data_IF_328633296239
#
_entry.id   IF_328633296239
#
_cell.length_a   1.000
_cell.length_b   1.000
_cell.length_c   1.000
_cell.angle_alpha   90.00
_cell.angle_beta   90.00
_cell.angle_gamma   90.00
#
_symmetry.space_group_name_H-M   'P 1'
#
loop_
_entity.id
_entity.type
_entity.pdbx_description
1 polymer ?
#
# COMPACT_ATOMS: atom_id res chain seq x y z
N UNK A 1 13.80 13.39 -7.67
CA UNK A 1 13.40 11.92 -6.50
C UNK A 1 12.85 11.53 -7.14
N UNK A 2 12.46 10.09 -6.92
CA UNK A 2 11.44 9.10 -7.26
C UNK A 2 10.50 8.96 -6.54
N UNK A 3 8.74 8.91 -6.74
CA UNK A 3 7.57 9.05 -5.76
C UNK A 3 6.77 7.63 -5.78
N UNK A 4 6.74 7.50 -4.78
CA UNK A 4 6.05 6.12 -4.41
C UNK A 4 4.60 6.44 -4.56
N UNK A 5 3.58 6.42 -5.15
CA UNK A 5 2.20 6.31 -4.96
C UNK A 5 1.14 5.51 -4.39
N UNK A 6 0.71 5.10 -3.07
CA UNK A 6 -0.26 4.20 -3.12
C UNK A 6 -1.58 4.71 -2.88
N UNK A 7 -2.19 4.08 -4.25
CA UNK A 7 -3.81 4.06 -4.33
C UNK A 7 -4.08 3.27 -3.45
N UNK A 8 -5.21 3.83 -2.61
CA UNK A 8 -6.37 2.65 -1.85
C UNK A 8 -7.56 1.83 -3.29
N UNK A 9 -7.89 0.77 -2.39
CA UNK A 9 -9.00 -0.13 -2.72
C UNK A 9 -10.01 0.10 -2.32
N UNK A 10 -10.18 0.85 -1.54
CA UNK A 10 -11.37 1.46 -0.49
C UNK A 10 -12.52 1.66 -2.09
N UNK A 11 -13.91 1.44 -1.47
CA UNK A 11 -14.85 2.77 -2.26
C UNK A 11 -14.91 4.28 -2.29
N UNK A 12 -14.24 4.54 -0.90
CA UNK A 12 -14.08 5.95 -1.01
C UNK A 12 -13.25 6.87 -1.42
N UNK A 13 -12.23 5.81 -2.42
CA UNK A 13 -10.88 7.01 -3.12
C UNK A 13 -11.59 6.77 -4.67
N UNK A 14 -11.84 7.75 -5.13
CA UNK A 14 -11.80 7.39 -6.48
C UNK A 14 -9.95 7.95 -7.10
N UNK A 15 -10.12 7.13 -7.82
CA UNK A 15 -8.48 7.04 -8.43
C UNK A 15 -8.17 8.17 -9.53
N UNK A 16 -9.39 8.82 -10.26
CA UNK A 16 -9.32 9.27 -11.56
C UNK A 16 -8.26 11.10 -11.26
N UNK A 17 -8.78 11.28 -9.86
CA UNK A 17 -8.27 12.54 -9.60
C UNK A 17 -6.76 12.37 -8.99
N UNK A 18 -6.32 11.44 -8.78
CA UNK A 18 -5.04 11.13 -8.39
C UNK A 18 -3.84 10.43 -9.61
N UNK A 19 -4.75 9.78 -10.92
CA UNK A 19 -4.41 9.66 -12.17
C UNK A 19 -3.97 10.94 -12.74
N UNK A 20 -5.12 12.18 -12.69
CA UNK A 20 -4.47 12.68 -13.90
C UNK A 20 -3.32 13.61 -13.36
N UNK A 21 -3.84 14.26 -11.97
CA UNK A 21 -2.25 14.18 -11.27
C UNK A 21 -0.72 13.69 -11.02
N UNK A 22 -1.21 12.40 -10.86
CA UNK A 22 0.11 11.73 -11.27
C UNK A 22 0.81 11.98 -13.46
N UNK A 23 -0.40 12.02 -13.74
CA UNK A 23 0.11 12.59 -15.48
C UNK A 23 0.65 13.46 -15.46
N UNK A 24 0.40 14.48 -14.66
CA UNK A 24 0.70 16.18 -14.81
C UNK A 24 2.12 15.92 -14.18
N UNK A 25 2.36 15.12 -13.11
CA UNK A 25 3.83 14.70 -12.67
C UNK A 25 4.85 14.13 -13.32
N UNK A 26 4.43 13.25 -14.19
CA UNK A 26 5.37 12.95 -15.57
C UNK A 26 5.38 13.60 -16.14
N UNK A 27 4.37 13.92 -17.05
CA UNK A 27 4.78 14.91 -18.03
C UNK A 27 5.96 15.90 -17.59
N UNK A 28 6.02 16.39 -16.02
CA UNK A 28 7.13 17.13 -15.59
C UNK A 28 7.95 16.76 -15.60
N UNK A 29 8.24 15.23 -15.99
CA UNK A 29 9.22 14.74 -15.98
C UNK A 29 9.93 14.12 -14.67
N UNK A 30 8.95 13.83 -13.65
CA UNK A 30 9.08 13.44 -12.23
C UNK A 30 8.91 11.44 -12.52
N UNK A 31 9.70 10.64 -11.84
CA UNK A 31 9.51 9.47 -12.13
C UNK A 31 8.42 9.29 -10.91
N UNK A 32 7.88 8.54 -11.31
CA UNK A 32 6.43 8.02 -10.46
C UNK A 32 6.33 6.79 -10.63
N UNK A 33 6.35 5.75 -9.19
CA UNK A 33 5.68 4.38 -9.84
C UNK A 33 4.55 4.10 -8.23
N UNK A 34 3.49 3.41 -9.04
CA UNK A 34 2.37 3.08 -8.07
C UNK A 34 2.13 2.07 -7.97
N UNK A 35 2.00 2.01 -6.47
CA UNK A 35 1.13 0.55 -6.24
C UNK A 35 -0.03 0.94 -5.64
N UNK A 36 -0.93 -0.15 -5.96
CA UNK A 36 -2.26 -0.42 -5.66
C UNK A 36 -2.75 -1.34 -4.75
N UNK A 37 -4.12 -0.72 -4.00
CA UNK A 37 -4.69 -2.15 -3.49
C UNK A 37 -5.87 -2.50 -4.66
N UNK A 38 -6.84 -3.56 -3.90
CA UNK A 38 -7.96 -4.18 -4.52
C UNK A 38 -8.97 -4.86 -3.62
N UNK A 39 -9.04 -4.68 -2.49
CA UNK A 39 -9.53 -5.33 -1.56
C UNK A 39 -11.31 -5.44 -1.61
N UNK A 40 -11.60 -4.58 -1.76
CA UNK A 40 -13.27 -4.38 -2.33
C UNK A 40 -13.78 -4.89 -3.57
N UNK A 41 -12.70 -5.21 -4.58
CA UNK A 41 -13.00 -5.86 -6.08
C UNK A 41 -13.11 -7.63 -5.95
N UNK A 42 -11.63 -7.70 -4.37
CA UNK A 42 -11.84 -8.97 -4.24
C UNK A 42 -12.75 -9.44 -3.98
N UNK A 43 -13.59 -8.80 -2.91
CA UNK A 43 -14.63 -8.92 -1.93
C UNK A 43 -15.93 -9.29 -2.89
N UNK A 44 -15.76 -8.29 -3.94
CA UNK A 44 -17.23 -8.33 -5.19
C UNK A 44 -17.04 -9.48 -6.28
N UNK A 45 -15.74 -9.71 -6.23
CA UNK A 45 -15.65 -11.04 -6.92
C UNK A 45 -15.88 -12.43 -6.06
N UNK A 46 -15.75 -12.60 -4.94
CA UNK A 46 -15.93 -13.54 -3.98
C UNK A 46 -16.99 -13.83 -3.40
N UNK A 47 -17.97 -12.59 -3.86
CA UNK A 47 -19.50 -12.30 -3.53
C UNK A 47 -20.36 -13.49 -4.75
N UNK A 48 -19.96 -12.69 -5.77
CA UNK A 48 -20.18 -13.55 -7.34
C UNK A 48 -20.16 -14.81 -7.10
N UNK A 49 -18.61 -14.82 -7.01
CA UNK A 49 -18.33 -16.37 -7.14
C UNK A 49 -19.39 -17.68 -5.89
N UNK A 50 -19.85 -17.10 -5.28
CA UNK A 50 -20.28 -17.27 -3.85
C UNK A 50 -19.74 -18.10 -2.69
N UNK A 51 -18.40 -17.34 -2.96
CA UNK A 51 -17.09 -17.28 -1.56
C UNK A 51 -17.86 -16.23 -0.51
N UNK A 52 -17.82 -17.20 0.06
CA UNK A 52 -17.54 -16.05 1.96
C UNK A 52 -16.81 -15.55 2.22
N UNK A 53 -16.00 -14.31 2.45
CA UNK A 53 -14.62 -14.17 2.85
C UNK A 53 -14.36 -13.89 4.21
N UNK A 54 -13.67 -15.20 4.40
CA UNK A 54 -13.19 -14.86 6.18
C UNK A 54 -12.43 -14.16 6.66
N UNK A 55 -12.86 -12.79 8.00
CA UNK A 55 -11.79 -12.09 8.22
C UNK A 55 -11.41 -12.91 9.76
N UNK A 56 -9.93 -13.01 9.83
CA UNK A 56 -9.56 -13.12 11.25
C UNK A 56 -8.80 -11.63 12.00
N UNK A 57 -8.73 -12.11 13.49
CA UNK A 57 -8.01 -10.96 14.19
C UNK A 57 -7.09 -11.82 15.02
N UNK A 58 -5.47 -11.31 14.24
CA UNK A 58 -4.17 -11.52 15.05
C UNK A 58 -4.70 -11.22 16.62
N UNK A 59 -3.36 -11.90 17.49
CA UNK A 59 -3.31 -11.49 19.02
C UNK A 59 -2.81 -10.46 19.37
N UNK A 60 -2.46 -9.70 18.46
CA UNK A 60 -1.98 -8.23 17.96
C UNK A 60 -2.76 -6.91 17.62
N UNK A 61 -4.47 -7.54 17.65
CA UNK A 61 -5.09 -6.72 17.31
C UNK A 61 -5.58 -6.72 15.57
N UNK A 62 -4.77 -6.97 15.02
CA UNK A 62 -4.94 -6.71 13.26
C UNK A 62 -5.64 -7.34 13.28
N UNK A 63 -7.31 -7.55 12.22
CA UNK A 63 -8.25 -7.58 11.10
C UNK A 63 -7.32 -7.68 10.10
N UNK A 64 -7.66 -8.91 9.33
CA UNK A 64 -7.04 -9.31 7.54
C UNK A 64 -8.22 -10.08 7.52
N UNK A 65 -7.92 -10.40 6.08
CA UNK A 65 -8.40 -11.44 5.34
C UNK A 65 -7.82 -12.76 5.63
N UNK A 66 -8.04 -13.89 6.03
CA UNK A 66 -7.73 -15.25 5.82
C UNK A 66 -7.74 -15.57 4.38
N UNK A 67 -6.85 -16.09 3.40
CA UNK A 67 -6.78 -16.07 2.66
C UNK A 67 -6.52 -17.66 1.95
N UNK A 68 -7.29 -18.41 2.01
CA UNK A 68 -7.52 -19.90 1.71
C UNK A 68 -7.02 -20.06 0.06
N UNK A 69 -6.96 -21.08 -0.37
CA UNK A 69 -6.69 -21.87 -1.95
C UNK A 69 -8.16 -20.82 -2.65
N UNK A 70 -8.57 -21.19 -2.31
CA UNK A 70 -10.23 -20.44 -3.53
C UNK A 70 -9.49 -19.10 -3.24
N UNK A 71 -10.29 -18.40 -1.87
CA UNK A 71 -10.04 -17.30 -1.90
C UNK A 71 -8.74 -16.45 -2.47
N UNK A 72 -7.12 -17.14 -2.44
CA UNK A 72 -6.22 -16.54 -3.34
C UNK A 72 -6.64 -16.34 -4.85
N UNK A 73 -7.48 -17.70 -5.49
CA UNK A 73 -7.78 -17.85 -7.13
C UNK A 73 -8.57 -16.59 -7.27
N UNK A 74 -9.45 -16.14 -6.70
CA UNK A 74 -10.35 -14.76 -6.81
C UNK A 74 -9.67 -13.93 -6.46
N UNK A 75 -8.34 -13.50 -5.53
CA UNK A 75 -8.07 -12.33 -5.44
C UNK A 75 -6.84 -11.80 -6.71
N UNK A 76 -6.30 -13.17 -6.93
CA UNK A 76 -5.39 -13.44 -8.12
C UNK A 76 -6.03 -12.59 -9.57
N UNK A 77 -7.37 -13.11 -9.46
CA UNK A 77 -7.85 -12.60 -10.71
C UNK A 77 -8.65 -10.82 -10.16
N UNK A 78 -8.92 -10.96 -9.69
CA UNK A 78 -9.48 -9.36 -9.04
C UNK A 78 -8.36 -8.55 -9.34
N UNK A 79 -6.79 -8.77 -8.58
CA UNK A 79 -5.89 -7.80 -9.02
C UNK A 79 -5.83 -7.87 -9.93
N UNK A 80 -5.13 -8.34 -11.20
CA UNK A 80 -5.46 -8.31 -12.49
C UNK A 80 -6.09 -7.98 -12.52
N UNK A 81 -7.59 -7.76 -12.78
CA UNK A 81 -8.23 -6.63 -13.24
C UNK A 81 -7.91 -5.39 -13.07
N UNK A 82 -7.80 -5.24 -11.71
CA UNK A 82 -7.92 -3.67 -11.34
C UNK A 82 -6.74 -3.25 -11.52
N UNK A 83 -5.54 -3.79 -12.03
CA UNK A 83 -3.93 -3.54 -12.29
C UNK A 83 -4.25 -3.34 -13.75
N UNK A 84 -5.13 -4.08 -14.85
CA UNK A 84 -5.24 -3.75 -16.46
C UNK A 84 -6.08 -2.56 -16.23
N UNK A 85 -7.33 -2.25 -15.68
CA UNK A 85 -8.24 -1.21 -15.34
C UNK A 85 -7.34 0.02 -14.94
N UNK A 86 -6.97 0.13 -14.01
CA UNK A 86 -5.75 1.16 -13.64
C UNK A 86 -4.85 1.61 -14.96
N UNK A 87 -4.35 0.78 -15.37
CA UNK A 87 -2.80 0.90 -16.47
C UNK A 87 -4.00 1.62 -17.94
N UNK A 88 -4.73 0.78 -18.10
CA UNK A 88 -5.58 1.26 -19.07
C UNK A 88 -5.90 3.41 -18.80
N UNK A 89 -6.20 3.31 -17.65
CA UNK A 89 -6.85 4.63 -16.74
C UNK A 89 -5.40 5.89 -17.57
N UNK A 90 -4.23 5.48 -16.92
CA UNK A 90 -3.12 6.23 -17.17
C UNK A 90 -2.40 6.12 -18.40
N UNK A 91 -2.71 5.10 -19.16
CA UNK A 91 -2.61 5.34 -20.68
C UNK A 91 -3.57 6.33 -21.63
N UNK A 92 -5.10 6.08 -21.04
CA UNK A 92 -5.90 7.26 -21.17
C UNK A 92 -5.15 8.38 -21.12
N UNK A 93 -4.55 8.85 -20.15
CA UNK A 93 -4.09 10.26 -19.32
C UNK A 93 -2.90 10.22 -20.01
N UNK A 94 -2.40 9.51 -21.23
CA UNK A 94 -1.23 9.79 -22.01
C UNK A 94 0.20 9.43 -20.90
N UNK A 95 0.02 8.53 -20.06
CA UNK A 95 1.28 8.16 -19.55
C UNK A 95 1.65 6.75 -20.11
N UNK A 96 3.27 6.51 -20.00
CA UNK A 96 3.62 5.12 -20.47
C UNK A 96 3.72 3.95 -19.02
N UNK A 97 2.34 3.94 -19.14
CA UNK A 97 2.11 3.34 -17.70
C UNK A 97 2.03 1.58 -18.23
N UNK A 98 2.93 0.83 -16.97
CA UNK A 98 3.43 -0.87 -16.90
C UNK A 98 2.78 -1.33 -16.04
N UNK A 99 2.27 -2.06 -16.24
CA UNK A 99 1.24 -3.10 -15.23
C UNK A 99 1.99 -4.32 -14.63
N UNK A 100 2.41 -4.35 -13.64
CA UNK A 100 3.07 -5.55 -12.67
C UNK A 100 1.98 -5.94 -11.92
N UNK A 101 2.16 -7.53 -11.41
CA UNK A 101 1.91 -7.74 -10.20
C UNK A 101 3.11 -8.43 -9.39
N UNK A 102 3.36 -8.28 -8.11
CA UNK A 102 4.41 -8.43 -7.69
C UNK A 102 5.35 -10.39 -7.85
N UNK A 103 4.60 -11.03 -8.56
CA UNK A 103 5.24 -12.02 -8.88
C UNK A 103 5.73 -11.82 -10.49
N UNK A 104 5.58 -10.52 -11.46
CA UNK A 104 6.24 -10.05 -12.28
C UNK A 104 7.90 -9.88 -12.33
N UNK A 105 8.20 -10.71 -12.93
CA UNK A 105 10.05 -10.78 -12.79
C UNK A 105 10.94 -10.26 -11.20
N UNK A 106 9.60 -11.27 -10.61
CA UNK A 106 10.26 -11.61 -8.85
C UNK A 106 9.91 -9.82 -8.17
N UNK A 107 9.06 -9.17 -8.74
CA UNK A 107 8.95 -7.81 -8.28
C UNK A 107 9.11 -7.78 -6.61
N UNK A 108 8.43 -8.71 -5.68
CA UNK A 108 7.85 -8.75 -4.41
C UNK A 108 7.92 -10.29 -4.02
N UNK A 109 9.13 -10.39 -3.34
CA UNK A 109 9.23 -11.95 -2.71
C UNK A 109 9.49 -11.77 -1.73
N UNK A 110 9.49 -13.19 -0.59
CA UNK A 110 9.60 -13.61 0.28
C UNK A 110 9.00 -15.06 1.05
N UNK A 111 8.79 -15.13 2.60
CA UNK A 111 8.58 -16.73 2.46
C UNK A 111 6.79 -16.50 2.57
N UNK A 112 6.20 -17.63 2.70
CA UNK A 112 4.68 -18.01 2.48
C UNK A 112 4.37 -18.36 4.03
N UNK A 113 3.57 -17.54 4.08
CA UNK A 113 2.57 -18.00 6.12
C UNK A 113 1.39 -19.24 5.30
N UNK A 114 1.91 -20.33 6.13
CA UNK A 114 0.91 -21.27 5.95
C UNK A 114 0.45 -21.47 6.84
N UNK A 115 0.06 -20.95 7.92
CA UNK A 115 -0.45 -20.62 8.94
C UNK A 115 -0.90 -19.14 9.45
N UNK A 116 -1.59 -18.88 10.25
CA UNK A 116 -1.79 -17.94 10.92
C UNK A 116 -2.70 -17.79 12.10
N UNK A 117 -1.72 -17.05 13.31
CA UNK A 117 -2.54 -17.24 14.78
C UNK A 117 -3.76 -16.32 14.86
N UNK A 118 -4.81 -16.53 15.20
CA UNK A 118 -6.14 -16.20 15.46
C UNK A 118 -6.78 -16.29 16.72
N UNK A 119 -7.66 -15.05 17.01
CA UNK A 119 -8.35 -15.00 18.35
C UNK A 119 -9.55 -15.42 17.35
N UNK A 120 -10.17 -16.34 17.90
CA UNK A 120 -11.44 -17.03 17.84
C UNK A 120 -11.93 -17.60 19.37
N UNK A 121 -13.18 -17.01 19.35
CA UNK A 121 -13.84 -17.02 20.79
C UNK A 121 -12.99 -16.84 22.01
N UNK A 122 -12.07 -15.48 22.27
CA UNK A 122 -11.71 -14.87 22.93
C UNK A 122 -10.06 -16.08 23.60
N UNK A 123 -9.66 -16.80 22.75
CA UNK A 123 -8.93 -18.07 22.65
C UNK A 123 -8.03 -17.42 20.80
N UNK A 124 -6.44 -18.29 21.68
CA UNK A 124 -5.72 -17.72 20.56
C UNK A 124 -5.39 -19.33 19.81
N UNK A 125 -6.03 -19.47 18.64
CA UNK A 125 -5.67 -20.43 17.67
C UNK A 125 -4.53 -20.42 16.52
N UNK A 126 -4.21 -21.72 15.90
CA UNK A 126 -3.46 -21.79 14.74
C UNK A 126 -4.55 -21.83 14.05
N UNK A 127 -4.31 -21.20 12.57
CA UNK A 127 -5.56 -21.65 11.47
C UNK A 127 -4.97 -21.75 10.23
N UNK A 128 -4.65 -23.26 9.83
CA UNK A 128 -3.68 -23.55 8.72
C UNK A 128 -4.43 -23.28 7.34
N UNK A 129 -3.44 -23.37 6.22
CA UNK A 129 -4.10 -23.27 4.69
C UNK A 129 -4.10 -21.72 4.38
N UNK A 130 -3.51 -20.90 5.28
CA UNK A 130 -3.37 -19.11 4.74
C UNK A 130 -2.37 -19.04 3.58
N UNK A 131 -2.82 -18.47 2.79
CA UNK A 131 -1.99 -17.93 1.13
C UNK A 131 -1.05 -16.40 1.47
N UNK A 132 -1.08 -16.38 2.73
CA UNK A 132 -0.55 -14.82 3.04
C UNK A 132 1.03 -14.74 2.68
N UNK A 133 1.79 -13.95 2.57
CA UNK A 133 3.60 -13.56 2.16
C UNK A 133 3.41 -13.00 3.59
N UNK A 134 4.94 -12.43 3.65
CA UNK A 134 5.88 -11.87 4.32
C UNK A 134 6.40 -11.30 3.04
N UNK A 135 6.74 -9.75 2.80
CA UNK A 135 7.79 -9.25 1.89
C UNK A 135 9.18 -9.33 2.92
N UNK A 136 10.11 -9.88 1.82
CA UNK A 136 11.23 -10.19 2.68
C UNK A 136 12.37 -9.00 1.05
N UNK A 137 11.84 -8.70 0.23
CA UNK A 137 12.78 -8.46 -0.96
C UNK A 137 12.02 -7.71 -1.99
N UNK A 138 12.25 -6.89 -3.06
CA UNK A 138 11.74 -5.92 -3.78
C UNK A 138 12.83 -6.12 -5.01
N UNK A 139 12.59 -6.53 -6.39
CA UNK A 139 13.18 -6.28 -6.88
C UNK A 139 13.40 -4.39 -7.72
N UNK A 140 13.92 -3.95 -7.65
CA UNK A 140 14.71 -2.37 -7.77
C UNK A 140 14.81 -2.09 -9.05
N UNK A 141 15.82 -3.33 -9.15
CA UNK A 141 16.78 -3.02 -10.88
C UNK A 141 15.46 -2.69 -11.80
N UNK A 142 14.54 -3.52 -11.64
CA UNK A 142 13.67 -3.76 -12.49
C UNK A 142 12.91 -2.48 -12.48
N UNK A 143 12.69 -1.98 -11.45
CA UNK A 143 11.50 -0.70 -11.34
C UNK A 143 12.43 0.32 -11.95
N UNK A 144 13.57 0.78 -11.35
CA UNK A 144 14.78 1.45 -11.83
C UNK A 144 15.12 1.28 -13.44
N UNK A 145 15.36 0.24 -13.97
CA UNK A 145 15.02 0.10 -15.38
C UNK A 145 13.94 0.77 -16.28
N UNK A 146 12.53 0.49 -15.55
CA UNK A 146 11.43 0.76 -16.27
C UNK A 146 11.29 2.61 -16.25
N UNK A 147 11.57 3.19 -14.98
CA UNK A 147 11.21 4.63 -14.52
C UNK A 147 12.82 5.16 -15.65
N UNK A 148 13.36 4.79 -15.56
CA UNK A 148 14.51 5.57 -16.18
C UNK A 148 14.65 5.22 -17.88
N UNK A 149 13.82 4.28 -18.29
CA UNK A 149 13.27 4.26 -19.36
C UNK A 149 11.95 5.22 -19.84
N UNK A 150 11.25 5.90 -19.09
CA UNK A 150 10.30 6.74 -19.06
C UNK A 150 9.17 5.94 -18.79
N UNK A 151 9.22 4.58 -18.42
CA UNK A 151 7.59 3.94 -17.81
C UNK A 151 7.26 4.37 -16.33
N UNK A 152 6.15 4.14 -16.13
CA UNK A 152 5.51 4.30 -14.87
C UNK A 152 4.70 3.36 -14.81
N UNK A 153 5.55 2.31 -13.79
CA UNK A 153 5.40 0.70 -13.17
C UNK A 153 4.37 1.38 -12.19
N UNK A 154 2.90 0.03 -12.23
CA UNK A 154 1.67 0.34 -11.78
C UNK A 154 1.66 -1.13 -11.14
N UNK A 155 1.85 -0.96 -10.08
CA UNK A 155 1.86 -2.49 -9.33
C UNK A 155 1.25 -2.93 -8.26
N UNK A 156 1.18 -4.24 -7.62
CA UNK A 156 0.22 -4.61 -6.91
C UNK A 156 0.29 -5.88 -6.37
N UNK A 157 -0.22 -6.65 -5.88
CA UNK A 157 -0.30 -7.81 -5.22
C UNK A 157 -0.83 -8.86 -6.15
N UNK A 158 -0.28 -9.83 -6.10
CA UNK A 158 0.10 -10.94 -5.23
C UNK A 158 1.89 -11.10 -5.23
N UNK A 159 2.35 -11.10 -4.49
CA UNK A 159 4.14 -11.23 -4.39
C UNK A 159 4.04 -12.98 -4.64
N UNK A 160 5.18 -12.99 -5.09
CA UNK A 160 5.91 -14.28 -5.10
C UNK A 160 6.72 -14.72 -3.96
N UNK A 161 6.34 -16.01 -3.47
CA UNK A 161 6.59 -16.71 -2.27
C UNK A 161 7.66 -17.41 -2.81
N UNK A 162 8.79 -18.06 -1.76
CA UNK A 162 9.95 -18.49 -2.11
C UNK A 162 9.50 -19.87 -2.58
N UNK A 163 8.43 -20.26 -2.52
CA UNK A 163 8.17 -21.97 -3.63
C UNK A 163 7.75 -21.64 -4.40
N UNK A 164 7.59 -20.47 -4.75
CA UNK A 164 7.60 -20.30 -6.00
C UNK A 164 6.11 -19.74 -6.53
N UNK A 165 5.10 -19.72 -5.65
CA UNK A 165 3.73 -19.62 -5.34
C UNK A 165 3.15 -18.23 -5.13
N UNK A 166 2.72 -17.87 -5.99
CA UNK A 166 1.82 -16.38 -5.84
C UNK A 166 1.06 -16.45 -4.29
N UNK A 167 1.38 -15.45 -3.77
CA UNK A 167 0.50 -15.37 -2.06
C UNK A 167 -0.05 -13.76 -1.85
N UNK A 168 -0.74 -13.50 -0.95
CA UNK A 168 -1.51 -12.17 -1.01
C UNK A 168 -0.43 -11.51 -0.08
N UNK A 169 -0.56 -10.62 -0.04
CA UNK A 169 0.28 -9.42 0.86
C UNK A 169 -0.34 -8.14 1.01
N UNK A 170 -0.47 -7.23 1.66
CA UNK A 170 -0.89 -5.70 2.29
C UNK A 170 -0.43 -5.04 1.44
N UNK A 171 -1.15 -4.32 0.72
CA UNK A 171 -1.02 -3.01 -0.24
C UNK A 171 0.03 -2.01 0.87
N UNK A 172 -0.53 -1.57 1.38
CA UNK A 172 0.31 -0.71 2.07
C UNK A 172 1.87 -1.04 2.40
N UNK A 173 2.00 -2.42 2.83
CA UNK A 173 3.70 -3.27 2.84
C UNK A 173 3.55 -2.98 1.88
N UNK A 174 3.33 -3.62 0.38
CA UNK A 174 4.07 -3.58 -0.61
C UNK A 174 4.43 -2.48 -1.10
N UNK A 175 4.08 -1.49 -0.78
CA UNK A 175 4.05 0.23 -1.36
C UNK A 175 5.04 0.76 -0.58
N UNK A 176 5.27 0.44 1.17
CA UNK A 176 6.56 0.49 1.94
C UNK A 176 7.42 0.15 1.20
N UNK A 177 7.51 -1.17 0.85
CA UNK A 177 8.88 -2.05 0.06
C UNK A 177 9.67 -1.35 -0.78
N UNK A 178 7.95 -0.76 -2.03
CA UNK A 178 9.15 -0.84 -3.16
C UNK A 178 9.51 0.94 -2.69
N UNK A 179 8.82 1.72 -1.93
CA UNK A 179 9.10 3.10 -1.98
C UNK A 179 10.86 2.85 -1.00
N UNK A 180 10.83 1.70 0.00
CA UNK A 180 11.96 2.00 0.94
C UNK A 180 13.35 1.18 -0.15
N UNK A 181 13.04 0.34 -1.19
CA UNK A 181 13.70 -0.49 -2.21
C UNK A 181 14.49 0.98 -3.14
N UNK A 182 13.52 1.82 -3.35
CA UNK A 182 13.66 2.84 -4.35
C UNK A 182 14.53 3.94 -3.81
N UNK A 183 14.39 4.49 -2.19
CA UNK A 183 15.24 5.41 -1.68
C UNK A 183 13.95 6.64 -1.73
N UNK A 184 12.51 6.54 -2.17
CA UNK A 184 11.50 7.33 -2.58
C UNK A 184 11.09 7.83 -1.77
N UNK A 185 10.13 8.80 -1.93
CA UNK A 185 9.31 9.25 -1.09
C UNK A 185 7.72 8.65 -1.14
N UNK A 186 7.33 8.08 -0.34
CA UNK A 186 6.42 7.34 -0.56
C UNK A 186 4.71 8.59 -0.30
N UNK A 187 4.03 8.31 -1.06
CA UNK A 187 2.58 9.22 -0.93
C UNK A 187 1.44 7.75 -0.68
N UNK A 188 0.73 8.05 0.75
CA UNK A 188 -0.21 7.31 0.51
C UNK A 188 -1.37 8.11 0.80
N UNK A 189 -2.17 7.37 -0.20
CA UNK A 189 -3.76 8.46 -0.41
C UNK A 189 -4.22 7.53 0.46
N UNK A 190 -5.66 8.32 0.81
CA UNK A 190 -6.26 7.78 1.98
C UNK A 190 -7.91 8.36 1.84
N UNK A 191 -9.14 8.04 2.55
CA UNK A 191 -9.94 8.77 2.78
C UNK A 191 -10.12 10.07 3.77
N UNK A 192 -8.85 10.49 4.35
CA UNK A 192 -8.82 11.14 5.23
C UNK A 192 -7.99 12.24 5.03
N UNK A 193 -7.79 13.78 5.37
CA UNK A 193 -6.77 14.52 5.06
C UNK A 193 -5.19 14.20 5.98
N UNK A 194 -5.03 13.29 6.77
CA UNK A 194 -3.86 12.64 7.79
C UNK A 194 -4.02 11.85 8.78
N UNK A 195 -3.16 12.01 9.49
CA UNK A 195 -3.55 11.17 10.69
C UNK A 195 -3.94 12.24 12.04
N UNK A 196 -5.15 12.41 12.69
CA UNK A 196 -5.01 13.21 13.48
C UNK A 196 -4.98 12.46 14.83
N UNK A 197 -4.81 13.61 15.85
CA UNK A 197 -4.63 13.17 16.97
C UNK A 197 -6.10 12.95 18.14
N UNK A 198 -6.63 13.84 17.32
CA UNK A 198 -8.12 13.02 18.13
C UNK A 198 -9.27 13.01 16.52
N UNK A 199 -9.62 11.64 16.53
CA UNK A 199 -10.51 11.25 15.18
C UNK A 199 -11.49 12.00 14.94
N UNK A 200 -12.37 12.56 16.07
CA UNK A 200 -13.26 13.23 15.75
C UNK A 200 -13.46 14.90 15.85
N UNK A 201 -12.17 15.12 15.57
CA UNK A 201 -11.81 16.45 15.81
C UNK A 201 -10.46 17.08 14.53
N UNK A 202 -11.16 17.63 13.44
CA UNK A 202 -10.54 17.85 12.16
C UNK A 202 -9.24 18.79 12.18
N UNK A 203 -9.39 19.56 13.51
CA UNK A 203 -8.36 20.47 13.80
C UNK A 203 -6.99 19.78 14.49
N UNK A 204 -6.96 18.62 14.76
CA UNK A 204 -6.13 18.25 15.53
C UNK A 204 -5.34 17.48 14.34
N UNK A 205 -5.13 17.80 12.81
CA UNK A 205 -4.26 17.19 12.05
C UNK A 205 -2.91 17.24 12.84
N UNK A 206 -2.32 16.01 12.68
CA UNK A 206 -0.37 15.90 13.01
C UNK A 206 -0.11 16.31 11.49
N UNK A 207 0.48 17.67 10.83
CA UNK A 207 1.06 17.59 9.90
C UNK A 207 1.92 17.13 9.54
N UNK A 208 3.52 17.43 10.90
CA UNK A 208 4.86 16.61 10.54
C UNK A 208 4.97 15.87 11.56
N UNK A 209 6.27 15.06 11.65
CA UNK A 209 6.42 13.98 12.44
C UNK A 209 7.85 13.73 11.88
N UNK A 210 8.71 14.56 13.31
CA UNK A 210 10.47 14.69 12.82
C UNK A 210 11.14 14.33 13.73
N UNK A 211 10.35 13.80 15.00
CA UNK A 211 11.01 13.43 16.49
C UNK A 211 10.81 12.29 17.01
N UNK A 212 11.14 11.16 17.70
CA UNK A 212 10.94 9.99 18.42
C UNK A 212 9.64 10.26 19.31
N UNK A 213 9.26 11.24 20.32
CA UNK A 213 8.26 11.70 20.59
C UNK A 213 7.21 12.37 20.04
N UNK A 214 7.11 12.85 18.78
CA UNK A 214 5.94 12.93 17.85
C UNK A 214 5.43 11.55 17.30
N UNK A 215 6.52 10.99 16.79
CA UNK A 215 6.01 9.75 16.21
C UNK A 215 5.49 8.49 17.41
N UNK A 216 6.12 8.34 18.64
CA UNK A 216 5.32 7.70 19.58
C UNK A 216 3.59 8.21 20.35
N UNK A 217 3.49 9.92 19.81
CA UNK A 217 1.99 10.50 19.74
C UNK A 217 1.50 10.16 18.74
N UNK A 218 1.76 9.62 17.35
CA UNK A 218 1.45 9.53 16.41
C UNK A 218 0.75 7.69 16.45
N UNK A 219 1.66 7.11 16.93
CA UNK A 219 1.44 5.80 17.06
C UNK A 219 0.24 5.58 17.95
N UNK A 220 0.63 6.46 18.38
CA UNK A 220 -1.46 6.07 19.75
C UNK A 220 -1.85 6.77 19.26
N UNK A 221 -2.15 7.63 18.37
CA UNK A 221 -3.40 8.40 17.74
C UNK A 221 -4.05 7.69 16.85
N UNK A 222 -2.91 6.28 16.38
CA UNK A 222 -3.33 6.01 15.15
C UNK A 222 -4.38 5.04 15.31
N UNK A 223 -5.62 4.29 14.65
CA UNK A 223 -6.99 4.22 15.26
C UNK A 223 -7.34 2.98 14.27
N UNK A 224 -8.02 2.14 14.42
CA UNK A 224 -8.49 1.13 13.27
C UNK A 224 -7.45 0.77 11.98
N UNK A 225 -7.87 1.46 10.66
CA UNK A 225 -6.95 1.36 9.51
C UNK A 225 -5.88 2.03 9.49
N UNK A 226 -5.70 3.01 10.12
CA UNK A 226 -4.69 4.09 10.30
C UNK A 226 -3.50 3.08 10.92
N UNK A 227 -3.88 2.43 11.73
CA UNK A 227 -2.87 1.61 12.73
C UNK A 227 -2.13 1.03 11.50
N UNK A 228 -2.63 0.25 10.71
CA UNK A 228 -1.76 -0.28 9.90
C UNK A 228 -0.62 0.56 8.34
N UNK A 229 -1.74 1.70 8.46
CA UNK A 229 -0.81 2.74 7.59
C UNK A 229 0.36 3.52 8.00
N UNK A 230 0.23 3.77 9.62
CA UNK A 230 1.27 3.90 10.03
C UNK A 230 2.46 2.94 10.51
N UNK A 231 1.75 2.23 10.31
CA UNK A 231 3.19 0.44 10.42
C UNK A 231 3.82 0.60 9.47
N UNK A 232 3.10 0.25 8.05
CA UNK A 232 3.35 0.41 6.99
C UNK A 232 4.20 1.29 6.66
N UNK A 233 4.22 2.89 7.01
CA UNK A 233 5.17 3.89 6.50
C UNK A 233 6.41 3.27 7.99
N UNK A 234 6.16 3.44 8.80
CA UNK A 234 7.78 2.95 9.80
C UNK A 234 8.26 1.92 9.04
N UNK A 235 7.50 0.56 8.49
CA UNK A 235 8.37 0.26 7.35
C UNK A 235 8.66 -0.09 6.30
N UNK A 236 8.72 1.31 5.87
CA UNK A 236 8.96 2.41 4.73
C UNK A 236 10.30 2.77 5.07
N UNK A 237 10.24 3.75 6.28
CA UNK A 237 11.51 4.89 6.34
C UNK A 237 12.39 3.93 7.10
N UNK A 238 12.22 2.69 7.88
CA UNK A 238 13.16 1.38 8.05
C UNK A 238 13.89 1.10 7.16
N UNK A 239 13.35 0.62 5.82
CA UNK A 239 13.73 -0.34 4.65
C UNK A 239 14.32 1.31 3.40
N UNK A 240 14.37 2.53 4.02
CA UNK A 240 15.22 3.45 3.41
C UNK A 240 14.31 4.56 2.65
N UNK A 241 12.99 4.32 2.69
CA UNK A 241 12.43 5.82 2.25
C UNK A 241 12.66 6.65 2.83
N UNK A 242 12.69 7.82 2.08
CA UNK A 242 12.88 9.26 2.19
C UNK A 242 12.50 10.10 3.36
N UNK A 243 10.52 9.62 2.63
CA UNK A 243 9.54 10.04 3.70
C UNK A 243 8.47 9.25 3.76
N UNK A 244 7.38 9.30 4.10
CA UNK A 244 6.48 8.98 4.26
C UNK A 244 5.27 9.85 4.38
N UNK A 245 4.27 10.08 3.42
CA UNK A 245 3.04 11.21 3.45
C UNK A 245 2.10 10.51 3.15
N UNK A 246 1.19 10.71 4.43
CA UNK A 246 -0.45 10.64 4.70
C UNK A 246 -1.35 11.66 3.97
N UNK A 247 -2.15 11.46 2.83
CA UNK A 247 -2.81 12.67 2.54
C UNK A 247 -4.32 12.41 1.48
N UNK A 248 -4.98 12.87 1.41
CA UNK A 248 -6.45 12.61 1.31
C UNK A 248 -6.46 12.24 -0.40
N UNK A 249 -6.90 11.60 -0.80
CA UNK A 249 -7.05 11.13 -2.49
C UNK A 249 -8.06 11.77 -3.15
N UNK A 250 -8.88 12.52 -2.27
CA UNK A 250 -10.09 13.86 -2.89
C UNK A 250 -9.61 14.93 -3.04
N UNK A 251 -8.80 15.15 -2.38
CA UNK A 251 -8.04 16.33 -2.60
C UNK A 251 -7.91 16.48 -4.08
N UNK A 252 -8.38 18.24 -4.48
CA UNK A 252 -7.12 18.35 -6.19
C UNK A 252 -5.98 18.13 -5.95
N UNK A 253 -5.70 17.53 -6.61
CA UNK A 253 -4.24 17.20 -7.36
C UNK A 253 -3.45 16.27 -6.49
N UNK A 254 -4.24 15.28 -5.87
CA UNK A 254 -3.85 15.03 -4.55
C UNK A 254 -2.55 15.17 -3.97
N UNK A 255 -1.76 14.32 -5.38
CA UNK A 255 0.00 13.85 -4.64
C UNK A 255 0.65 15.25 -4.93
N UNK A 256 0.41 16.18 -5.61
CA UNK A 256 1.43 17.40 -5.85
C UNK A 256 0.83 18.29 -4.16
N UNK A 257 -0.34 18.13 -4.17
CA UNK A 257 -0.39 18.85 -2.59
C UNK A 257 -0.17 18.04 -1.77
N UNK A 258 0.21 17.00 -1.72
CA UNK A 258 0.98 16.45 -0.38
C UNK A 258 2.65 16.42 -0.58
N UNK A 259 2.83 16.35 -2.04
CA UNK A 259 4.52 17.15 -2.17
C UNK A 259 4.90 18.26 -1.59
N UNK A 260 3.74 19.46 -1.81
CA UNK A 260 3.63 20.65 -1.05
C UNK A 260 3.29 20.71 -0.13
N UNK A 261 3.44 19.67 0.77
CA UNK A 261 3.04 20.21 2.38
C UNK A 261 1.86 19.64 3.07
N UNK A 262 0.83 19.30 1.92
CA UNK A 262 -0.43 18.81 3.00
C UNK A 262 -0.59 17.00 3.20
N UNK A 263 -1.23 17.15 4.26
CA UNK A 263 -1.32 15.51 5.00
C UNK A 263 -0.45 16.09 6.24
N UNK A 264 -0.21 13.99 6.49
CA UNK A 264 1.18 13.90 7.43
C UNK A 264 2.40 13.34 6.58
N UNK A 265 2.87 14.22 7.57
CA UNK A 265 4.44 14.27 6.74
C UNK A 265 5.08 13.34 7.73
N UNK A 266 5.80 12.24 7.70
CA UNK A 266 6.64 11.23 8.44
C UNK A 266 7.93 10.97 7.52
N UNK A 267 9.29 11.44 8.90
CA UNK A 267 10.34 12.06 8.42
C UNK A 267 11.28 10.70 9.36
N UNK A 268 12.12 10.11 8.20
CA UNK A 268 13.25 9.60 8.47
C UNK A 268 13.80 9.63 10.08
N UNK A 269 13.71 11.38 10.57
CA UNK A 269 14.42 11.16 12.21
C UNK A 269 13.99 11.34 12.86
N UNK A 270 12.45 11.01 12.75
CA UNK A 270 11.23 10.37 13.85
C UNK A 270 11.49 9.43 13.93
N UNK A 271 12.63 8.16 13.71
CA UNK A 271 12.50 6.64 14.01
C UNK A 271 14.17 6.87 14.56
N UNK A 272 15.19 8.12 14.30
CA UNK A 272 16.51 8.15 14.92
C UNK A 272 16.45 8.17 16.22
N UNK A 273 16.90 7.84 17.23
CA UNK A 273 17.18 7.90 18.37
C UNK A 273 18.10 9.30 18.64
N UNK A 274 17.78 9.81 19.53
CA UNK A 274 18.42 11.37 19.59
C UNK A 274 20.20 11.27 20.16
#
# INVERSE_FOLDING_TARGET
MSVVVKIGGAKAVDPAGAVADIAGLVDDGEPVAVVHGGSTAVDDLLDRLGIDPTYVETPGGVVGRFTDEATMEAFTMAMGRVNSDLVATFREAGVDAVGLSGVDGGLITGPRKSAVRVIEDGKKKIKRGDHSGKIESVNADLLETLLGEGYTPVAGPPMLADDGVPVNTDADRAAAAVAGALGATLVVLTDVAGVYADPDDSSTLIESVTTPAEYDALTDAAEGFMTKKVMAATEALESGASEVIVADANADAPVTAALGGSGTHIHRSALEDP
#
